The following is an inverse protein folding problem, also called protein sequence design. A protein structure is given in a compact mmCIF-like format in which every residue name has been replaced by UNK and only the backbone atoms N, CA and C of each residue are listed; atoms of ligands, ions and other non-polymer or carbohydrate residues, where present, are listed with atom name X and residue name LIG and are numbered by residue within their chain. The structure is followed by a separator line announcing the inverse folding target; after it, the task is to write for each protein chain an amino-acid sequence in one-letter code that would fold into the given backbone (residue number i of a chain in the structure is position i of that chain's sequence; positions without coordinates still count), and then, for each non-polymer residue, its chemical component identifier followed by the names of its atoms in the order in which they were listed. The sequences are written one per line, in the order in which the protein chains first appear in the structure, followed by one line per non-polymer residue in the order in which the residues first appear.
data_IF_983426503586
#
_entry.id   IF_983426503586
#
_cell.length_a   1.000
_cell.length_b   1.000
_cell.length_c   1.000
_cell.angle_alpha   90.00
_cell.angle_beta   90.00
_cell.angle_gamma   90.00
#
_symmetry.space_group_name_H-M   'P 1'
#
loop_
_entity.id
_entity.type
_entity.pdbx_description
1 polymer ?
#
# COMPACT_ATOMS: atom_id res chain seq x y z
N UNK A 1 -14.79 -29.27 18.09
CA UNK A 1 -13.51 -28.45 17.08
C UNK A 1 -14.15 -27.19 17.33
N UNK A 2 -13.16 -26.34 18.09
CA UNK A 2 -13.29 -25.22 18.41
C UNK A 2 -12.80 -24.08 16.99
N UNK A 3 -13.79 -23.97 16.36
CA UNK A 3 -13.98 -22.43 14.68
C UNK A 3 -12.70 -21.29 15.99
N UNK A 4 -11.61 -21.12 15.61
CA UNK A 4 -10.77 -20.30 16.06
C UNK A 4 -11.12 -18.99 14.62
N UNK A 5 -12.47 -18.52 15.39
CA UNK A 5 -12.18 -16.70 14.30
C UNK A 5 -11.06 -15.70 15.48
N UNK A 6 -10.14 -15.74 14.73
CA UNK A 6 -9.30 -14.90 14.47
C UNK A 6 -9.36 -13.37 13.77
N UNK A 7 -9.42 -12.83 14.91
CA UNK A 7 -10.11 -11.09 14.31
C UNK A 7 -9.01 -10.41 13.40
N UNK A 8 -8.97 -11.25 11.96
CA UNK A 8 -7.89 -10.29 11.02
C UNK A 8 -8.44 -9.03 11.06
N UNK A 9 -7.93 -8.56 12.01
CA UNK A 9 -7.42 -7.01 12.24
C UNK A 9 -7.33 -6.71 10.55
N UNK A 10 -7.61 -5.52 9.83
CA UNK A 10 -7.32 -5.08 7.93
C UNK A 10 -5.51 -4.81 8.17
N UNK A 11 -4.69 -6.07 7.57
CA UNK A 11 -3.22 -5.49 7.38
C UNK A 11 -3.63 -4.87 6.40
N UNK A 12 -2.67 -3.51 6.95
CA UNK A 12 -2.27 -2.42 5.71
C UNK A 12 -1.03 -2.77 5.61
N UNK A 13 -0.64 -3.65 4.67
CA UNK A 13 0.31 -3.93 3.78
C UNK A 13 -0.42 -3.87 2.78
N UNK A 14 0.27 -3.04 1.74
CA UNK A 14 0.12 -2.88 0.02
C UNK A 14 0.03 -4.56 -0.37
N UNK A 15 -0.61 -4.33 -1.49
CA UNK A 15 -0.94 -5.80 -2.42
C UNK A 15 0.24 -6.79 -2.00
N UNK A 16 0.27 -8.01 -1.58
CA UNK A 16 1.23 -9.33 -1.49
C UNK A 16 1.81 -9.28 -2.83
N UNK A 17 3.34 -9.67 -2.71
CA UNK A 17 4.49 -10.19 -3.56
C UNK A 17 3.57 -11.16 -4.73
N UNK A 18 2.99 -11.93 -4.53
CA UNK A 18 2.43 -13.06 -5.02
C UNK A 18 0.88 -12.53 -6.20
N UNK A 19 0.39 -11.57 -5.60
CA UNK A 19 -0.59 -10.27 -6.41
C UNK A 19 0.33 -9.82 -7.50
N UNK A 20 1.17 -8.72 -6.84
CA UNK A 20 2.28 -8.15 -7.80
C UNK A 20 2.77 -8.91 -9.24
N UNK A 21 3.25 -10.07 -8.66
CA UNK A 21 4.01 -11.09 -9.86
C UNK A 21 3.05 -11.42 -10.46
N UNK A 22 1.79 -11.86 -10.51
CA UNK A 22 0.54 -12.23 -11.27
C UNK A 22 0.63 -10.94 -12.23
N UNK A 23 0.69 -9.41 -11.84
CA UNK A 23 0.66 -8.82 -12.80
C UNK A 23 2.00 -8.39 -13.60
N UNK A 24 2.85 -9.41 -12.99
CA UNK A 24 4.53 -9.26 -13.60
C UNK A 24 5.32 -7.73 -12.97
N UNK A 25 4.30 -7.46 -12.05
CA UNK A 25 5.21 -6.46 -11.25
C UNK A 25 5.68 -6.67 -9.71
N UNK A 26 7.18 -5.96 -9.55
CA UNK A 26 7.44 -6.45 -8.31
C UNK A 26 6.98 -5.10 -7.38
N UNK A 27 6.96 -5.50 -6.61
CA UNK A 27 6.49 -5.23 -4.86
C UNK A 27 7.47 -3.45 -5.19
N UNK A 28 8.63 -3.80 -5.49
CA UNK A 28 9.37 -2.54 -5.37
C UNK A 28 8.97 -1.54 -6.19
N UNK A 29 9.12 -1.90 -7.66
CA UNK A 29 8.88 -1.18 -8.73
C UNK A 29 7.34 -0.38 -8.48
N UNK A 30 5.99 -0.92 -7.87
CA UNK A 30 5.15 -0.78 -7.03
C UNK A 30 4.96 0.26 -6.31
N UNK A 31 5.73 0.40 -5.18
CA UNK A 31 5.95 1.21 -3.87
C UNK A 31 6.93 2.45 -4.50
N UNK A 32 7.84 2.08 -5.64
CA UNK A 32 8.27 3.34 -5.88
C UNK A 32 7.54 4.37 -7.07
N UNK A 33 6.38 3.62 -8.22
CA UNK A 33 5.43 4.87 -8.77
C UNK A 33 4.42 4.68 -7.40
N UNK A 34 4.02 4.29 -6.83
CA UNK A 34 3.11 5.09 -6.25
C UNK A 34 3.70 6.32 -4.65
N UNK A 35 4.81 6.18 -4.52
CA UNK A 35 5.62 7.42 -3.83
C UNK A 35 5.53 8.56 -4.92
N UNK A 36 5.99 7.94 -6.17
CA UNK A 36 6.13 9.29 -7.08
C UNK A 36 4.66 10.20 -7.35
N UNK A 37 3.80 9.17 -7.16
CA UNK A 37 2.23 9.26 -7.49
C UNK A 37 2.17 10.74 -6.47
N UNK A 38 2.36 10.28 -4.98
CA UNK A 38 2.08 10.90 -4.20
C UNK A 38 2.61 11.97 -3.61
N UNK A 39 4.01 12.36 -4.34
CA UNK A 39 4.46 13.39 -3.93
C UNK A 39 4.25 14.90 -5.22
N UNK A 40 3.69 14.23 -6.12
CA UNK A 40 2.87 15.21 -7.08
C UNK A 40 1.82 16.00 -6.71
N UNK A 41 2.59 17.46 -7.16
CA UNK A 41 1.34 18.68 -6.65
C UNK A 41 0.71 19.37 -7.75
N UNK A 42 -0.78 19.14 -7.60
CA UNK A 42 -1.30 18.80 -6.09
C UNK A 42 -1.54 16.94 -6.24
N UNK A 43 -1.62 16.84 -4.65
CA UNK A 43 -1.43 15.31 -4.34
C UNK A 43 -3.19 14.89 -5.19
N UNK A 44 -2.74 13.20 -5.14
CA UNK A 44 -4.11 12.70 -5.64
C UNK A 44 -5.06 12.99 -4.89
N UNK A 45 -6.68 13.30 -5.61
CA UNK A 45 -7.42 13.88 -5.33
C UNK A 45 -8.61 12.90 -4.20
N UNK A 46 -8.76 13.36 -3.45
CA UNK A 46 -9.23 12.32 -2.69
C UNK A 46 -8.18 11.97 -1.17
N UNK A 47 -7.26 12.08 -1.37
CA UNK A 47 -6.03 12.31 0.15
C UNK A 47 -6.16 13.15 0.31
N UNK A 48 -5.85 13.29 1.69
CA UNK A 48 -5.37 14.77 2.12
C UNK A 48 -3.41 14.90 2.61
N UNK A 49 -3.18 15.83 3.32
CA UNK A 49 -1.66 15.66 3.87
C UNK A 49 -1.53 14.66 4.90
N UNK A 50 -2.22 14.23 5.51
CA UNK A 50 -2.16 12.80 6.34
C UNK A 50 -2.32 11.99 6.19
N UNK A 51 -3.03 11.60 5.01
CA UNK A 51 -3.37 10.26 4.25
C UNK A 51 -1.73 10.13 3.17
N UNK A 52 -1.66 11.34 2.62
CA UNK A 52 -0.17 11.15 2.14
C UNK A 52 0.86 11.11 2.55
N UNK A 53 1.37 11.72 3.74
CA UNK A 53 2.56 11.38 4.84
C UNK A 53 1.80 9.82 5.52
N UNK A 54 1.04 8.89 5.87
CA UNK A 54 1.47 8.04 6.10
C UNK A 54 1.07 6.90 5.19
N UNK A 55 0.60 6.68 3.76
CA UNK A 55 1.20 6.09 2.87
C UNK A 55 2.53 6.47 2.38
N UNK A 56 3.23 7.65 2.08
CA UNK A 56 5.01 7.92 2.10
C UNK A 56 5.35 6.93 3.23
N UNK A 57 5.24 6.55 4.27
CA UNK A 57 5.66 5.74 5.46
C UNK A 57 6.00 4.48 4.95
N UNK A 58 4.47 3.93 4.43
CA UNK A 58 4.58 2.54 3.90
C UNK A 58 5.59 1.66 2.85
N UNK A 59 5.66 2.91 1.90
CA UNK A 59 6.62 3.45 1.03
C UNK A 59 7.96 3.27 0.82
N UNK A 60 8.17 3.46 2.31
CA UNK A 60 9.85 3.66 2.83
C UNK A 60 10.49 2.37 3.50
N UNK A 61 9.82 1.65 3.61
CA UNK A 61 9.81 0.07 4.34
C UNK A 61 10.03 -1.05 3.68
#
# INVERSE_FOLDING_TARGET
MQDQHVPQSPHVFGPTEDVLTEFGVSRQSFMARLREILLQDPPPKGLDRTDVAALLRVCRA
#
